data_IF_091288737436
#
_entry.id   IF_091288737436
#
_cell.length_a   1.000
_cell.length_b   1.000
_cell.length_c   1.000
_cell.angle_alpha   90.00
_cell.angle_beta   90.00
_cell.angle_gamma   90.00
#
_symmetry.space_group_name_H-M   'P 1'
#
loop_
_entity.id
_entity.type
_entity.pdbx_description
1 polymer ?
#
# COMPACT_ATOMS: atom_id res chain seq x y z
N UNK A 1 -9.85 -52.57 -7.30
CA UNK A 1 -10.06 -51.86 -6.23
C UNK A 1 -9.37 -50.56 -6.33
N UNK A 2 -9.27 -49.45 -7.21
CA UNK A 2 -9.89 -48.51 -6.36
C UNK A 2 -8.55 -47.54 -5.88
N UNK A 3 -8.15 -46.80 -7.32
CA UNK A 3 -8.25 -45.24 -7.16
C UNK A 3 -8.29 -44.55 -5.79
N UNK A 4 -7.25 -43.42 -5.84
CA UNK A 4 -7.67 -41.84 -5.85
C UNK A 4 -6.45 -41.39 -5.94
N UNK A 5 -6.32 -40.42 -6.85
CA UNK A 5 -5.26 -39.28 -7.60
C UNK A 5 -6.06 -38.37 -6.81
N UNK A 6 -5.34 -37.99 -5.62
CA UNK A 6 -6.08 -36.36 -5.22
C UNK A 6 -4.99 -35.40 -6.15
N UNK A 7 -5.64 -34.67 -6.74
CA UNK A 7 -5.29 -33.39 -7.43
C UNK A 7 -5.54 -32.38 -6.83
N UNK A 8 -4.42 -32.08 -6.30
CA UNK A 8 -4.01 -30.58 -5.32
C UNK A 8 -3.93 -29.55 -6.16
N UNK A 9 -4.95 -29.01 -7.19
CA UNK A 9 -4.90 -27.54 -7.75
C UNK A 9 -4.59 -26.84 -7.03
N UNK A 10 -2.98 -26.26 -7.25
CA UNK A 10 -2.39 -25.05 -6.41
C UNK A 10 -2.78 -24.04 -7.53
N UNK A 11 -3.46 -23.06 -6.83
CA UNK A 11 -4.24 -22.13 -8.48
C UNK A 11 -3.12 -20.92 -8.76
N UNK A 12 -2.64 -21.50 -9.60
CA UNK A 12 -1.21 -20.34 -10.61
C UNK A 12 -1.98 -18.92 -10.25
N UNK A 13 -2.16 -18.20 -9.29
CA UNK A 13 -1.94 -16.77 -9.41
C UNK A 13 -1.42 -16.32 -8.49
N UNK A 14 -1.04 -14.92 -7.89
CA UNK A 14 -0.28 -14.36 -6.78
C UNK A 14 1.14 -14.17 -6.89
N UNK A 15 2.19 -14.27 -8.22
CA UNK A 15 3.00 -13.58 -7.96
C UNK A 15 3.10 -12.75 -9.16
N UNK A 16 3.52 -11.07 -9.15
CA UNK A 16 3.83 -10.06 -10.23
C UNK A 16 4.72 -10.83 -10.93
N UNK A 17 4.54 -11.10 -12.13
CA UNK A 17 6.29 -11.16 -12.75
C UNK A 17 7.44 -10.80 -12.65
N UNK A 18 8.04 -11.22 -12.24
CA UNK A 18 9.97 -11.18 -12.57
C UNK A 18 9.70 -10.28 -13.12
N UNK A 19 10.40 -9.02 -12.75
CA UNK A 19 11.20 -8.28 -13.22
C UNK A 19 12.44 -8.91 -13.87
N UNK A 20 12.49 -9.42 -15.48
CA UNK A 20 13.28 -9.76 -16.28
C UNK A 20 12.85 -8.80 -17.40
N UNK A 21 14.12 -7.68 -17.91
CA UNK A 21 14.08 -6.74 -18.79
C UNK A 21 14.32 -7.45 -20.16
N UNK A 22 13.40 -7.45 -21.11
CA UNK A 22 13.61 -7.72 -22.47
C UNK A 22 12.98 -6.78 -23.28
N UNK A 23 13.87 -6.05 -24.44
CA UNK A 23 13.30 -4.92 -25.48
C UNK A 23 11.58 -5.37 -25.75
N UNK A 24 10.59 -5.01 -25.72
CA UNK A 24 9.37 -4.78 -26.83
C UNK A 24 8.04 -3.87 -26.29
N UNK A 25 8.05 -2.80 -27.17
CA UNK A 25 6.77 -1.62 -26.61
C UNK A 25 5.66 -2.62 -26.14
N UNK A 26 5.36 -2.92 -25.19
CA UNK A 26 3.87 -3.45 -24.78
C UNK A 26 3.30 -1.87 -24.33
N UNK A 27 2.45 -1.27 -25.27
CA UNK A 27 1.60 -0.53 -24.83
C UNK A 27 0.55 -0.73 -24.07
N UNK A 28 0.44 -1.14 -22.73
CA UNK A 28 -0.42 -1.46 -21.63
C UNK A 28 -0.11 -0.14 -20.90
N UNK A 29 -1.26 0.55 -21.45
CA UNK A 29 -1.48 1.65 -21.02
C UNK A 29 -2.77 1.34 -19.54
N UNK A 30 -2.04 1.26 -18.48
CA UNK A 30 -2.71 1.13 -17.99
C UNK A 30 -3.61 1.35 -17.79
N UNK A 31 -5.14 1.18 -17.75
CA UNK A 31 -5.86 2.17 -17.74
C UNK A 31 -6.30 2.59 -16.40
N UNK A 32 -6.27 3.89 -16.69
CA UNK A 32 -5.54 4.73 -15.14
C UNK A 32 -7.40 4.49 -13.82
N UNK A 33 -8.41 4.31 -14.84
CA UNK A 33 -9.86 4.44 -14.66
C UNK A 33 -9.62 3.01 -13.83
N UNK A 34 -9.55 1.51 -13.61
CA UNK A 34 -9.59 0.36 -12.94
C UNK A 34 -8.46 0.23 -11.91
N UNK A 35 -7.61 1.44 -11.56
CA UNK A 35 -6.30 1.57 -10.34
C UNK A 35 -7.05 1.10 -8.92
N UNK A 36 -8.30 2.02 -9.08
CA UNK A 36 -8.88 2.09 -7.88
C UNK A 36 -9.81 0.75 -7.08
N UNK A 37 -10.56 -0.02 -8.05
CA UNK A 37 -10.90 -1.41 -8.19
C UNK A 37 -9.80 -2.33 -7.90
N UNK A 38 -8.67 -2.42 -8.64
CA UNK A 38 -7.80 -3.12 -8.12
C UNK A 38 -6.94 -3.30 -6.85
N UNK A 39 -6.57 -1.74 -6.48
CA UNK A 39 -6.22 -1.67 -5.58
C UNK A 39 -7.14 -1.94 -4.00
N UNK A 40 -8.61 -2.19 -4.00
CA UNK A 40 -9.39 -2.21 -3.27
C UNK A 40 -9.22 -3.62 -2.88
N UNK A 41 -9.28 -4.19 -3.84
CA UNK A 41 -9.41 -6.15 -4.34
C UNK A 41 -7.85 -6.38 -3.62
N UNK A 42 -6.62 -5.95 -4.14
CA UNK A 42 -5.32 -6.46 -4.14
C UNK A 42 -4.78 -6.15 -2.81
N UNK A 43 -4.98 -4.94 -2.44
CA UNK A 43 -4.70 -4.47 -1.18
C UNK A 43 -4.90 -4.88 0.18
N UNK A 44 -4.08 -5.74 0.77
CA UNK A 44 -4.37 -6.22 2.34
C UNK A 44 -5.16 -4.92 3.03
N UNK A 45 -4.34 -3.61 2.91
CA UNK A 45 -4.52 -2.28 3.63
C UNK A 45 -5.94 -2.30 3.36
N UNK A 46 -6.49 -2.01 2.22
CA UNK A 46 -7.86 -1.18 1.90
C UNK A 46 -8.53 -2.23 2.00
N UNK A 47 -8.55 -3.65 2.27
CA UNK A 47 -9.56 -4.34 2.88
C UNK A 47 -10.07 -4.21 3.87
N UNK A 48 -9.32 -3.59 5.19
CA UNK A 48 -9.99 -2.86 6.19
C UNK A 48 -10.69 -2.05 6.36
N UNK A 49 -11.66 -2.28 7.75
CA UNK A 49 -12.31 -1.13 8.10
C UNK A 49 -11.59 0.30 7.88
N UNK A 50 -12.17 1.62 7.74
CA UNK A 50 -11.73 3.00 7.94
C UNK A 50 -11.05 3.41 9.25
N UNK A 51 -11.57 2.79 10.12
CA UNK A 51 -11.48 2.53 12.07
C UNK A 51 -10.05 2.17 11.97
N UNK A 52 -9.76 0.58 10.85
CA UNK A 52 -8.64 0.27 11.25
C UNK A 52 -7.17 0.71 10.47
N UNK A 53 -8.01 1.05 9.63
CA UNK A 53 -6.74 2.41 8.46
C UNK A 53 -6.53 3.03 9.47
N UNK A 54 -7.24 4.25 9.88
CA UNK A 54 -6.99 5.31 11.01
C UNK A 54 -6.27 4.97 11.79
N UNK A 55 -6.43 3.96 12.50
CA UNK A 55 -5.05 3.34 14.04
C UNK A 55 -3.69 2.86 13.36
N UNK A 56 -3.87 2.07 11.95
CA UNK A 56 -2.44 2.37 11.51
C UNK A 56 -1.99 3.23 11.06
N UNK A 57 -2.46 4.49 10.25
CA UNK A 57 -2.15 5.94 9.84
C UNK A 57 -1.80 6.44 11.01
N UNK A 58 -2.56 6.54 12.38
CA UNK A 58 -2.04 6.76 13.83
C UNK A 58 -0.34 6.41 14.09
N UNK A 59 -0.19 5.13 13.84
CA UNK A 59 1.23 4.46 13.95
C UNK A 59 2.20 5.17 13.20
N UNK A 60 1.84 5.01 11.82
CA UNK A 60 2.40 5.34 10.36
C UNK A 60 2.69 7.13 11.03
N UNK A 61 2.28 7.90 10.92
CA UNK A 61 2.16 9.42 10.56
C UNK A 61 2.02 9.85 11.91
N UNK A 62 2.02 9.94 13.31
CA UNK A 62 2.38 9.98 14.09
C UNK A 62 3.30 9.80 15.10
N UNK A 63 3.83 11.05 16.35
CA UNK A 63 4.87 10.89 16.95
C UNK A 63 5.98 11.58 16.37
N UNK A 64 5.75 12.69 15.28
CA UNK A 64 7.16 13.20 14.85
C UNK A 64 6.61 14.76 15.47
N UNK A 65 7.88 15.50 15.99
CA UNK A 65 8.27 16.52 16.38
C UNK A 65 9.05 17.34 15.08
N UNK A 66 8.25 18.60 14.95
CA UNK A 66 8.55 19.56 13.88
C UNK A 66 9.14 20.64 14.20
N UNK A 67 10.29 20.60 14.48
CA UNK A 67 10.84 21.60 15.78
C UNK A 67 12.26 21.61 15.37
N UNK A 68 13.34 22.75 15.30
CA UNK A 68 14.54 22.83 15.35
C UNK A 68 15.61 22.70 16.32
N UNK A 69 15.42 21.05 16.61
CA UNK A 69 16.77 21.22 17.33
C UNK A 69 17.64 20.37 16.67
N UNK A 70 18.83 20.81 16.23
CA UNK A 70 19.88 20.14 15.73
C UNK A 70 20.18 18.87 15.80
N UNK A 71 19.65 18.34 17.08
CA UNK A 71 20.15 17.25 17.51
C UNK A 71 19.27 16.00 18.22
N UNK A 72 18.35 16.36 17.35
CA UNK A 72 16.84 15.64 18.01
C UNK A 72 15.62 15.49 16.93
N UNK A 73 15.82 13.80 16.48
CA UNK A 73 14.62 13.54 16.02
C UNK A 73 14.38 13.80 14.58
N UNK A 74 15.07 13.81 13.61
CA UNK A 74 14.01 14.13 11.90
C UNK A 74 13.10 13.25 11.60
N UNK A 75 12.36 13.50 11.11
CA UNK A 75 11.30 12.40 10.52
C UNK A 75 11.94 11.08 9.60
N UNK A 76 11.91 10.13 9.62
CA UNK A 76 11.94 8.92 8.51
C UNK A 76 12.11 9.51 7.26
N UNK A 77 12.93 9.25 6.47
CA UNK A 77 13.13 9.84 5.30
C UNK A 77 11.95 9.62 4.52
N UNK A 78 10.98 8.73 4.45
CA UNK A 78 9.95 8.57 3.58
C UNK A 78 8.63 8.68 4.52
N UNK A 79 8.38 8.74 5.51
CA UNK A 79 7.61 9.13 6.47
C UNK A 79 6.06 9.48 5.61
N UNK A 80 6.31 10.50 4.55
CA UNK A 80 5.04 10.61 4.07
C UNK A 80 4.41 9.79 2.58
N UNK A 81 5.29 8.94 2.24
CA UNK A 81 5.36 7.91 1.45
C UNK A 81 4.24 7.16 1.13
N UNK A 82 3.36 7.20 2.41
CA UNK A 82 2.17 6.38 2.24
C UNK A 82 1.16 7.26 1.85
N UNK A 83 0.81 8.49 1.93
CA UNK A 83 0.07 9.63 1.24
C UNK A 83 0.12 9.70 -0.15
N UNK A 84 1.03 9.05 -1.00
CA UNK A 84 1.52 8.97 -2.09
C UNK A 84 1.05 7.83 -3.03
N UNK A 85 0.51 6.81 -2.52
CA UNK A 85 -0.10 5.45 -2.92
C UNK A 85 -1.05 6.01 -3.52
N UNK A 86 -2.31 6.15 -3.04
CA UNK A 86 -3.28 5.97 -4.10
C UNK A 86 -4.06 7.17 -3.19
N UNK A 87 -5.35 7.84 -3.83
CA UNK A 87 -6.31 8.96 -3.57
C UNK A 87 -6.88 8.73 -2.31
N UNK A 88 -7.20 7.34 -2.27
CA UNK A 88 -8.04 7.12 -1.03
C UNK A 88 -7.32 7.15 0.00
N UNK A 89 -6.01 6.41 0.69
CA UNK A 89 -5.53 6.30 1.36
C UNK A 89 -5.12 8.22 1.76
N UNK A 90 -5.08 8.93 0.83
CA UNK A 90 -4.28 10.46 0.82
C UNK A 90 -6.10 10.93 1.54
N UNK A 91 -6.88 10.97 1.37
CA UNK A 91 -7.61 11.48 1.45
C UNK A 91 -8.22 11.34 3.22
N UNK A 92 -8.06 10.14 3.59
CA UNK A 92 -8.43 9.42 4.60
C UNK A 92 -6.94 10.34 6.17
N UNK A 93 -5.93 9.88 5.44
CA UNK A 93 -5.07 10.04 6.23
C UNK A 93 -4.03 11.41 6.54
N UNK A 94 -4.62 12.33 5.46
CA UNK A 94 -3.74 13.83 5.14
C UNK A 94 -3.97 14.64 6.56
N UNK A 95 -5.09 14.44 7.50
CA UNK A 95 -5.63 15.22 8.58
C UNK A 95 -4.59 15.06 9.86
N UNK A 96 -4.43 13.50 9.54
CA UNK A 96 -3.53 13.03 10.85
C UNK A 96 -2.30 13.04 10.82
N UNK A 97 -1.56 13.93 9.40
CA UNK A 97 -0.04 14.53 9.79
C UNK A 97 -0.43 15.42 10.72
N UNK A 98 -1.40 16.94 10.41
CA UNK A 98 -1.35 17.46 11.34
C UNK A 98 -1.70 17.07 12.90
N UNK A 99 -2.74 16.49 12.61
CA UNK A 99 -3.28 16.09 14.60
C UNK A 99 -2.61 15.56 15.26
N UNK A 100 -1.93 14.08 14.84
CA UNK A 100 -0.82 13.71 15.72
C UNK A 100 0.89 14.43 15.54
N UNK A 101 1.33 15.50 14.94
CA UNK A 101 2.51 15.94 15.11
C UNK A 101 2.32 16.98 15.34
N UNK A 102 3.45 18.03 16.40
CA UNK A 102 3.36 18.64 17.38
C UNK A 102 4.87 19.30 17.23
#
# INVERSE_FOLDING_TARGET
>A
MSSLEVQNSTPQSLLPAHIMTQDGASKDITNVAQLPMLNSESSPLLRLPGELRNIIYGYVLGGHTFGETWENKKPPQHFLASLLVCRQIYNEARMLVFELNT
#
